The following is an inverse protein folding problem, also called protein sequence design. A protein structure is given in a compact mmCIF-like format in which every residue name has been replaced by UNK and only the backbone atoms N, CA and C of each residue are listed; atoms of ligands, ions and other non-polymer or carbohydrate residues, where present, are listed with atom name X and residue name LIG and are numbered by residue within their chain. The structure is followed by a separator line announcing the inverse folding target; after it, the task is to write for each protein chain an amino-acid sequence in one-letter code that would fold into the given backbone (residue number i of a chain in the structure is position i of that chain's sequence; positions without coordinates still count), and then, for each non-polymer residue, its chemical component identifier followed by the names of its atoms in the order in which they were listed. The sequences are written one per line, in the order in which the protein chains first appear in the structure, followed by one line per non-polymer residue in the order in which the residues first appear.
data_IF_756254677242
#
_entry.id   IF_756254677242
#
_cell.length_a   1.000
_cell.length_b   1.000
_cell.length_c   1.000
_cell.angle_alpha   90.00
_cell.angle_beta   90.00
_cell.angle_gamma   90.00
#
_symmetry.space_group_name_H-M   'P 1'
#
loop_
_entity.id
_entity.type
_entity.pdbx_description
1 polymer ?
#
# COMPACT_ATOMS: atom_id res chain seq x y z
N UNK A 1 -1.70 -31.37 39.06
CA UNK A 1 -2.35 -29.91 38.98
C UNK A 1 -2.33 -29.38 37.55
N UNK A 2 -4.00 -29.29 37.05
CA UNK A 2 -4.88 -28.57 36.03
C UNK A 2 -4.02 -27.19 35.82
N UNK A 3 -3.75 -27.57 34.70
CA UNK A 3 -3.35 -25.91 33.93
C UNK A 3 -5.14 -25.72 32.95
N UNK A 4 -5.52 -24.70 33.97
CA UNK A 4 -6.81 -23.65 33.37
C UNK A 4 -6.05 -23.20 32.07
N UNK A 5 -6.40 -23.37 30.82
CA UNK A 5 -6.28 -22.62 29.82
C UNK A 5 -6.92 -21.56 29.74
N UNK A 6 -6.86 -20.31 30.46
CA UNK A 6 -7.75 -18.84 30.10
C UNK A 6 -7.44 -18.78 28.63
N UNK A 7 -8.90 -19.15 28.16
CA UNK A 7 -9.04 -18.51 26.52
C UNK A 7 -9.95 -17.33 27.03
N UNK A 8 -8.91 -16.13 26.56
CA UNK A 8 -9.57 -15.09 26.27
C UNK A 8 -10.19 -14.77 24.86
N UNK A 9 -11.27 -14.45 25.16
CA UNK A 9 -12.73 -13.87 24.07
C UNK A 9 -12.12 -13.08 22.95
N UNK A 10 -12.39 -13.51 21.73
CA UNK A 10 -12.17 -13.46 20.65
C UNK A 10 -12.91 -12.18 20.27
N UNK A 11 -12.25 -10.67 20.82
CA UNK A 11 -13.50 -9.56 20.29
C UNK A 11 -13.71 -9.56 18.99
N UNK A 12 -14.99 -10.12 17.99
CA UNK A 12 -14.87 -10.13 16.74
C UNK A 12 -15.34 -8.70 16.08
N UNK A 13 -13.72 -8.28 15.64
CA UNK A 13 -13.79 -7.56 14.53
C UNK A 13 -14.46 -7.46 13.24
N UNK A 14 -15.96 -6.58 13.63
CA UNK A 14 -17.01 -6.58 12.71
C UNK A 14 -15.87 -6.33 11.17
N UNK A 15 -15.76 -7.33 10.36
CA UNK A 15 -15.69 -7.28 9.08
C UNK A 15 -16.54 -6.52 8.33
N UNK A 16 -16.43 -5.24 8.20
CA UNK A 16 -16.78 -4.22 7.13
C UNK A 16 -16.35 -4.34 6.02
N UNK A 17 -16.64 -5.24 4.89
CA UNK A 17 -16.47 -5.56 3.76
C UNK A 17 -16.36 -4.26 3.09
N UNK A 18 -15.33 -3.52 2.79
CA UNK A 18 -15.25 -2.61 2.16
C UNK A 18 -16.05 -2.35 0.42
N UNK A 19 -17.31 -2.78 0.68
CA UNK A 19 -17.62 -3.04 -0.78
C UNK A 19 -17.51 -1.99 -1.61
N UNK A 20 -16.70 -1.21 -2.81
CA UNK A 20 -16.56 -0.99 -3.47
C UNK A 20 -17.82 -0.45 -4.40
N UNK A 21 -18.92 0.80 -3.90
CA UNK A 21 -19.76 0.91 -4.43
C UNK A 21 -19.18 2.18 -5.18
N UNK A 22 -19.25 1.65 -6.74
CA UNK A 22 -18.98 1.92 -8.09
C UNK A 22 -20.51 3.51 -8.11
N UNK A 23 -20.24 4.97 -7.62
CA UNK A 23 -21.57 5.43 -7.56
C UNK A 23 -20.93 5.89 -9.16
N UNK A 24 -21.55 5.88 -10.05
CA UNK A 24 -21.62 7.22 -11.13
C UNK A 24 -21.72 8.55 -10.31
N UNK A 25 -20.62 9.16 -10.46
CA UNK A 25 -20.61 11.01 -10.19
C UNK A 25 -21.35 11.76 -11.26
N UNK A 26 -22.41 11.78 -11.37
CA UNK A 26 -23.55 12.69 -11.95
C UNK A 26 -23.04 14.07 -11.85
N UNK A 27 -21.96 14.75 -12.48
CA UNK A 27 -21.68 16.00 -12.40
C UNK A 27 -22.89 16.64 -13.05
N UNK A 28 -23.40 17.50 -11.93
CA UNK A 28 -24.24 18.91 -12.14
C UNK A 28 -23.56 19.96 -12.79
N UNK A 29 -23.69 20.34 -14.02
CA UNK A 29 -23.30 21.42 -14.37
C UNK A 29 -24.26 22.73 -13.95
N UNK A 30 -23.29 23.36 -12.84
CA UNK A 30 -23.90 24.82 -12.30
C UNK A 30 -23.30 26.16 -13.53
N UNK A 31 -24.10 26.39 -14.16
CA UNK A 31 -24.28 27.58 -14.80
C UNK A 31 -24.92 28.49 -13.98
N UNK A 32 -23.96 29.96 -13.75
CA UNK A 32 -24.11 31.03 -12.90
C UNK A 32 -24.76 31.91 -14.11
N UNK A 33 -25.27 32.53 -13.86
CA UNK A 33 -26.17 34.00 -14.44
C UNK A 33 -27.36 34.26 -15.03
N UNK A 34 -28.10 35.53 -14.71
CA UNK A 34 -28.94 36.50 -15.64
C UNK A 34 -30.72 36.16 -15.48
N UNK A 35 -31.26 36.86 -14.50
CA UNK A 35 -32.86 37.46 -14.77
C UNK A 35 -32.83 37.65 -16.31
N UNK A 36 -33.81 37.00 -17.08
CA UNK A 36 -35.26 37.89 -17.85
C UNK A 36 -36.06 37.10 -18.66
N UNK A 37 -37.28 37.16 -17.97
CA UNK A 37 -38.82 36.75 -18.09
C UNK A 37 -39.13 37.65 -19.22
N UNK A 38 -40.37 36.65 -19.98
CA UNK A 38 -41.51 36.75 -20.77
C UNK A 38 -40.60 36.61 -22.64
N UNK A 39 -41.17 35.57 -22.81
CA UNK A 39 -41.34 35.13 -24.48
C UNK A 39 -41.92 33.95 -24.90
N UNK A 40 -43.43 33.83 -24.98
CA UNK A 40 -43.86 33.14 -25.47
C UNK A 40 -43.79 32.31 -27.07
N UNK A 41 -43.14 31.26 -27.32
CA UNK A 41 -42.73 30.78 -28.61
C UNK A 41 -42.78 29.10 -28.42
N UNK A 42 -44.11 28.53 -29.38
CA UNK A 42 -44.15 27.28 -29.56
C UNK A 42 -43.05 26.42 -29.31
N UNK A 43 -43.05 25.41 -28.18
CA UNK A 43 -42.74 24.48 -28.24
C UNK A 43 -42.68 22.96 -28.95
N UNK A 44 -41.98 23.26 -30.12
CA UNK A 44 -42.05 22.63 -31.47
C UNK A 44 -42.32 21.04 -30.73
N UNK A 45 -43.14 20.30 -30.92
CA UNK A 45 -43.26 18.75 -31.14
C UNK A 45 -42.62 18.12 -31.87
N UNK A 46 -41.43 17.41 -31.80
CA UNK A 46 -40.95 16.63 -32.03
C UNK A 46 -40.30 15.46 -31.41
N UNK A 47 -40.56 15.27 -29.97
CA UNK A 47 -40.09 13.92 -28.96
C UNK A 47 -40.00 13.12 -30.16
N UNK A 48 -39.55 12.47 -31.27
CA UNK A 48 -39.82 11.00 -31.52
C UNK A 48 -39.52 10.00 -30.96
N UNK A 49 -40.48 9.57 -30.50
CA UNK A 49 -40.60 8.35 -30.26
C UNK A 49 -40.13 7.10 -30.07
N UNK A 50 -38.47 7.14 -31.10
CA UNK A 50 -37.33 6.27 -31.09
C UNK A 50 -35.89 6.69 -31.11
N UNK A 51 -35.57 7.50 -29.88
CA UNK A 51 -34.45 7.77 -29.25
C UNK A 51 -33.44 8.98 -30.46
N UNK A 52 -33.01 9.81 -30.00
CA UNK A 52 -32.03 10.82 -30.42
C UNK A 52 -30.26 10.56 -30.74
N UNK A 53 -30.17 11.10 -31.76
CA UNK A 53 -28.72 10.81 -31.96
C UNK A 53 -27.57 10.99 -30.75
N UNK A 54 -28.04 11.60 -29.84
CA UNK A 54 -27.69 12.11 -28.28
C UNK A 54 -27.26 10.64 -27.66
N UNK A 55 -28.39 9.94 -27.84
CA UNK A 55 -28.92 8.54 -27.04
C UNK A 55 -28.03 7.43 -27.94
N UNK A 56 -28.16 7.64 -29.15
CA UNK A 56 -27.28 6.47 -29.56
C UNK A 56 -25.80 6.79 -29.71
N UNK A 57 -25.02 8.07 -29.72
CA UNK A 57 -23.85 8.18 -29.75
C UNK A 57 -23.18 7.62 -28.38
N UNK A 58 -24.13 7.74 -27.38
CA UNK A 58 -23.75 7.12 -25.92
C UNK A 58 -23.79 5.57 -25.99
N UNK A 59 -24.88 5.16 -26.64
CA UNK A 59 -24.64 3.32 -26.81
C UNK A 59 -23.62 3.14 -27.66
N UNK A 60 -23.37 3.85 -28.90
CA UNK A 60 -21.88 3.14 -29.70
C UNK A 60 -20.64 3.73 -28.85
N UNK A 61 -20.72 4.54 -28.12
CA UNK A 61 -19.18 4.65 -27.09
C UNK A 61 -19.30 3.74 -26.49
N UNK A 62 -20.35 3.32 -25.41
CA UNK A 62 -20.52 2.16 -24.66
C UNK A 62 -20.30 1.19 -24.90
N UNK A 63 -20.81 0.52 -25.78
CA UNK A 63 -20.06 -0.86 -26.69
C UNK A 63 -19.04 -0.88 -27.32
N UNK A 64 -18.16 0.30 -27.72
CA UNK A 64 -17.08 0.54 -28.96
C UNK A 64 -16.12 0.16 -27.18
N UNK A 65 -16.30 0.30 -26.00
CA UNK A 65 -15.59 0.68 -24.87
C UNK A 65 -15.70 -0.89 -24.05
N UNK A 66 -17.34 -1.59 -24.46
CA UNK A 66 -16.58 -2.82 -23.74
C UNK A 66 -15.98 -4.10 -23.96
N UNK A 67 -16.19 -3.95 -25.98
CA UNK A 67 -15.32 -4.72 -26.62
C UNK A 67 -13.91 -4.37 -26.88
N UNK A 68 -13.85 -3.19 -27.40
CA UNK A 68 -12.31 -2.60 -27.41
C UNK A 68 -12.13 -2.59 -28.86
N UNK A 69 -12.34 -3.99 -29.50
CA UNK A 69 -11.95 -4.11 -30.94
C UNK A 69 -13.50 -4.99 -31.59
N UNK A 70 -14.17 -4.30 -32.40
CA UNK A 70 -15.48 -4.73 -33.43
C UNK A 70 -15.24 -4.18 -34.56
N UNK A 71 -16.74 -4.20 -34.98
CA UNK A 71 -16.82 -3.81 -36.81
C UNK A 71 -18.13 -2.92 -36.61
N UNK A 72 -18.62 -2.20 -38.10
CA UNK A 72 -19.83 -1.45 -37.56
C UNK A 72 -20.67 -2.23 -37.57
N UNK A 73 -21.03 -3.48 -38.22
CA UNK A 73 -21.78 -4.37 -38.46
C UNK A 73 -22.62 -4.77 -37.09
N UNK A 74 -21.50 -5.49 -36.43
CA UNK A 74 -21.52 -6.12 -34.97
C UNK A 74 -22.01 -4.75 -34.10
N UNK A 75 -21.71 -3.88 -33.78
CA UNK A 75 -21.70 -2.48 -33.26
C UNK A 75 -23.31 -2.14 -33.59
N UNK A 76 -23.84 -1.95 -34.83
CA UNK A 76 -25.16 -1.65 -34.83
C UNK A 76 -26.37 -2.39 -34.91
N UNK A 77 -26.61 -3.93 -35.34
CA UNK A 77 -26.70 -5.06 -34.65
C UNK A 77 -27.00 -5.22 -33.48
N UNK A 78 -26.05 -4.53 -32.17
CA UNK A 78 -26.40 -5.27 -31.17
C UNK A 78 -27.05 -3.58 -30.17
N UNK A 79 -26.94 -2.59 -31.01
CA UNK A 79 -27.21 -1.58 -30.50
C UNK A 79 -28.99 -1.79 -31.06
N UNK A 80 -29.35 -2.22 -32.55
CA UNK A 80 -30.78 -2.53 -32.79
C UNK A 80 -31.65 -3.47 -31.56
N UNK A 81 -30.65 -4.28 -31.23
CA UNK A 81 -31.33 -5.46 -30.18
C UNK A 81 -31.59 -4.92 -28.92
N UNK A 82 -30.38 -4.28 -28.28
CA UNK A 82 -30.86 -3.49 -27.24
C UNK A 82 -31.68 -2.56 -26.75
N UNK A 83 -31.83 -1.74 -28.23
CA UNK A 83 -33.08 -0.80 -28.32
C UNK A 83 -34.53 -1.61 -28.65
N UNK A 84 -34.37 -2.73 -28.98
CA UNK A 84 -35.66 -3.67 -28.96
C UNK A 84 -36.33 -3.92 -27.55
N UNK A 85 -35.05 -4.37 -26.86
CA UNK A 85 -34.85 -5.45 -25.87
C UNK A 85 -35.68 -3.76 -24.60
N UNK A 86 -35.14 -2.30 -24.88
CA UNK A 86 -36.00 -0.95 -23.80
C UNK A 86 -36.71 -1.40 -24.41
N UNK A 87 -37.60 -0.75 -26.04
CA UNK A 87 -38.90 -0.98 -26.22
C UNK A 87 -40.01 -1.88 -25.96
N UNK A 88 -39.31 -3.07 -25.81
CA UNK A 88 -40.27 -4.34 -26.07
C UNK A 88 -41.24 -4.03 -24.04
N UNK A 89 -40.42 -3.66 -22.93
CA UNK A 89 -40.73 -3.43 -21.94
C UNK A 89 -41.83 -1.79 -21.79
N UNK A 90 -42.10 -1.75 -23.26
CA UNK A 90 -43.61 -0.31 -23.33
C UNK A 90 -44.01 -1.06 -24.76
N UNK A 91 -45.20 -1.82 -24.66
CA UNK A 91 -46.02 -2.31 -25.36
C UNK A 91 -46.30 -1.02 -26.37
N UNK A 92 -46.10 -1.69 -27.44
CA UNK A 92 -46.53 -0.87 -29.44
C UNK A 92 -45.86 -1.87 -30.35
N UNK A 93 -46.39 -1.73 -31.58
CA UNK A 93 -46.72 -2.76 -32.55
C UNK A 93 -45.62 -2.39 -33.42
N UNK A 94 -45.11 -4.03 -34.14
CA UNK A 94 -44.32 -4.22 -34.95
C UNK A 94 -43.87 -3.64 -36.13
N UNK A 95 -44.43 -3.03 -36.82
CA UNK A 95 -44.47 -1.90 -37.59
C UNK A 95 -43.13 -1.09 -37.74
N UNK A 96 -42.72 -0.54 -36.75
CA UNK A 96 -42.04 0.38 -36.51
C UNK A 96 -40.60 -0.23 -36.18
N UNK A 97 -40.39 -1.47 -36.31
CA UNK A 97 -38.99 -2.25 -35.79
C UNK A 97 -37.99 -1.98 -37.38
N UNK A 98 -38.87 -2.13 -38.55
CA UNK A 98 -37.81 -1.50 -39.82
C UNK A 98 -37.38 -0.43 -39.99
N UNK A 99 -38.14 0.99 -39.32
CA UNK A 99 -37.83 1.96 -39.71
C UNK A 99 -36.66 2.42 -38.73
N UNK A 100 -37.04 1.32 -37.59
CA UNK A 100 -35.97 2.18 -36.25
C UNK A 100 -34.45 1.47 -36.58
N UNK A 101 -34.47 0.44 -37.45
CA UNK A 101 -33.29 -0.36 -37.83
C UNK A 101 -32.76 0.74 -38.74
N UNK A 102 -32.80 0.99 -39.87
CA UNK A 102 -32.42 2.19 -40.75
C UNK A 102 -31.89 3.36 -40.14
N UNK A 103 -32.48 3.65 -39.40
CA UNK A 103 -32.73 4.73 -38.33
C UNK A 103 -31.15 4.77 -37.58
N UNK A 104 -31.43 3.55 -36.89
CA UNK A 104 -30.43 3.13 -35.70
C UNK A 104 -28.94 3.13 -36.98
N UNK A 105 -29.06 2.33 -37.98
CA UNK A 105 -27.75 2.36 -38.77
C UNK A 105 -27.52 3.53 -39.13
N UNK A 106 -28.02 4.33 -39.35
CA UNK A 106 -27.60 5.72 -40.12
C UNK A 106 -26.74 6.71 -38.94
N UNK A 107 -27.64 6.74 -37.71
CA UNK A 107 -26.94 7.22 -36.44
C UNK A 107 -25.93 6.51 -35.84
N UNK A 108 -26.05 5.44 -36.35
CA UNK A 108 -24.28 4.53 -35.64
C UNK A 108 -23.11 5.26 -36.24
N UNK A 109 -23.35 5.50 -37.82
CA UNK A 109 -22.51 6.08 -38.84
C UNK A 109 -22.44 7.14 -37.98
N UNK A 110 -22.94 8.52 -37.68
CA UNK A 110 -22.70 9.99 -37.70
C UNK A 110 -22.31 10.00 -35.99
N UNK A 111 -22.71 8.77 -35.28
CA UNK A 111 -21.05 8.50 -33.68
C UNK A 111 -20.28 8.53 -34.45
N UNK A 112 -19.91 7.03 -35.50
CA UNK A 112 -18.26 6.61 -35.34
C UNK A 112 -18.15 7.62 -36.33
N UNK A 113 -17.88 8.54 -37.07
CA UNK A 113 -17.54 9.45 -37.77
C UNK A 113 -17.18 10.45 -36.66
N UNK A 114 -17.97 11.13 -35.97
CA UNK A 114 -17.46 12.21 -34.92
C UNK A 114 -16.20 11.51 -34.02
N UNK A 115 -16.65 10.53 -33.25
CA UNK A 115 -15.65 9.52 -32.45
C UNK A 115 -14.44 9.45 -33.33
N UNK A 116 -14.34 8.69 -34.51
CA UNK A 116 -12.91 9.33 -35.46
C UNK A 116 -12.58 10.11 -35.75
N UNK A 117 -13.20 11.57 -35.69
CA UNK A 117 -12.72 13.14 -35.98
C UNK A 117 -12.11 13.34 -34.26
N UNK A 118 -12.51 12.73 -33.20
CA UNK A 118 -12.42 13.30 -31.82
C UNK A 118 -10.84 12.42 -31.17
N UNK A 119 -10.15 11.23 -32.25
CA UNK A 119 -9.37 10.85 -32.51
C UNK A 119 -9.87 9.13 -31.10
N UNK A 120 -11.12 9.07 -30.44
CA UNK A 120 -11.55 8.11 -30.15
C UNK A 120 -11.63 6.98 -30.34
N UNK A 121 -11.70 6.66 -31.45
CA UNK A 121 -11.21 5.58 -32.34
C UNK A 121 -10.20 6.17 -33.94
N UNK A 122 -9.87 4.45 -33.50
CA UNK A 122 -9.65 4.01 -34.85
C UNK A 122 -10.51 3.21 -36.10
N UNK A 123 -9.85 3.50 -37.05
CA UNK A 123 -10.57 2.59 -38.25
C UNK A 123 -9.80 2.23 -39.06
N UNK A 124 -9.94 0.67 -39.35
CA UNK A 124 -8.74 0.41 -40.21
C UNK A 124 -9.96 -0.91 -41.13
N UNK A 125 -9.74 -0.31 -42.17
CA UNK A 125 -10.82 -1.34 -43.01
C UNK A 125 -12.56 -1.50 -42.58
N UNK A 126 -12.63 -2.57 -41.93
CA UNK A 126 -13.86 -3.08 -41.50
C UNK A 126 -13.83 -3.15 -39.56
N UNK A 127 -12.45 -3.43 -39.46
CA UNK A 127 -12.03 -2.86 -38.09
C UNK A 127 -12.63 -1.44 -37.20
N UNK A 128 -12.71 -1.71 -35.95
CA UNK A 128 -12.83 -0.56 -35.39
C UNK A 128 -12.61 -0.77 -33.55
N UNK A 129 -11.39 -0.01 -33.67
CA UNK A 129 -10.55 -0.05 -31.96
C UNK A 129 -10.56 1.29 -31.77
N UNK A 130 -11.11 1.01 -30.21
CA UNK A 130 -11.28 2.28 -29.23
C UNK A 130 -9.93 2.29 -29.00
N UNK A 131 -9.74 3.60 -29.08
CA UNK A 131 -8.21 4.29 -28.35
C UNK A 131 -8.72 5.05 -26.88
N UNK A 132 -9.83 5.22 -26.76
CA UNK A 132 -10.81 5.51 -25.56
C UNK A 132 -10.36 7.65 -25.59
N UNK A 133 -11.55 7.94 -24.46
CA UNK A 133 -11.93 9.09 -24.62
C UNK A 133 -10.61 10.15 -24.46
N UNK A 134 -10.36 11.19 -25.47
CA UNK A 134 -9.26 11.99 -24.91
C UNK A 134 -9.44 12.49 -23.76
N UNK A 135 -8.26 13.10 -22.88
CA UNK A 135 -7.86 13.09 -21.81
C UNK A 135 -7.77 14.59 -22.31
N UNK A 136 -9.14 14.77 -21.17
CA UNK A 136 -10.08 16.78 -21.57
C UNK A 136 -8.87 17.23 -20.26
N UNK A 137 -8.80 16.68 -19.29
CA UNK A 137 -8.31 17.71 -18.23
C UNK A 137 -6.64 16.60 -17.83
N UNK A 138 -5.64 17.56 -18.62
CA UNK A 138 -4.22 17.04 -17.75
C UNK A 138 -4.07 17.40 -16.51
N UNK A 139 -4.95 17.56 -15.60
CA UNK A 139 -5.56 17.78 -13.90
C UNK A 139 -5.76 16.56 -13.43
N UNK A 140 -6.22 16.22 -14.21
CA UNK A 140 -7.03 14.84 -13.49
C UNK A 140 -5.53 13.64 -13.40
N UNK A 141 -4.97 13.82 -14.61
CA UNK A 141 -3.52 12.31 -14.18
C UNK A 141 -3.10 13.03 -14.01
N UNK A 142 -2.56 14.55 -13.11
CA UNK A 142 -1.39 14.63 -12.32
C UNK A 142 -2.16 14.64 -11.01
N UNK A 143 -3.35 15.00 -10.69
CA UNK A 143 -4.10 14.25 -9.48
C UNK A 143 -3.84 12.62 -9.22
N UNK A 144 -4.24 12.15 -10.15
CA UNK A 144 -3.93 10.36 -10.03
C UNK A 144 -2.36 10.02 -9.79
N UNK A 145 -1.51 10.44 -10.65
CA UNK A 145 -0.16 10.45 -10.00
C UNK A 145 0.08 10.78 -8.89
N UNK A 146 -0.40 11.87 -8.28
CA UNK A 146 -0.25 12.30 -6.67
C UNK A 146 -0.90 11.65 -5.60
N UNK A 147 -1.94 11.05 -5.97
CA UNK A 147 -2.20 9.74 -5.05
C UNK A 147 -1.73 8.61 -5.26
N UNK A 148 -1.50 8.51 -6.16
CA UNK A 148 -0.59 7.15 -7.00
C UNK A 148 0.64 7.05 -5.78
N UNK A 149 1.93 8.39 -5.78
CA UNK A 149 2.96 8.60 -4.96
C UNK A 149 2.55 8.56 -3.28
N UNK A 150 1.83 9.29 -2.97
CA UNK A 150 0.97 9.00 -1.76
C UNK A 150 0.71 7.51 -1.05
N UNK A 151 0.00 6.98 -1.96
CA UNK A 151 -0.07 5.53 -1.84
C UNK A 151 1.36 4.81 -1.60
N UNK A 152 1.92 5.15 -2.48
CA UNK A 152 3.26 4.21 -2.56
C UNK A 152 4.44 4.30 -1.63
N UNK A 153 4.25 5.61 -1.22
CA UNK A 153 5.04 5.98 0.27
C UNK A 153 4.42 5.70 1.40
N UNK A 154 2.97 5.62 1.57
CA UNK A 154 2.72 4.89 2.62
C UNK A 154 2.88 3.95 2.51
N UNK A 155 2.96 2.45 1.66
CA UNK A 155 3.22 1.07 1.42
C UNK A 155 4.31 1.18 2.06
N UNK A 156 5.65 1.79 1.57
CA UNK A 156 7.23 2.28 1.72
C UNK A 156 7.37 2.15 3.36
N UNK A 157 6.72 3.11 4.02
CA UNK A 157 6.56 2.80 5.44
C UNK A 157 6.64 2.31 6.46
N UNK A 158 5.02 1.47 5.44
CA UNK A 158 4.69 0.10 6.26
C UNK A 158 5.38 -1.31 5.91
N UNK A 159 6.31 -1.01 4.49
CA UNK A 159 7.39 -2.32 4.56
C UNK A 159 8.20 -2.03 4.92
N UNK A 160 8.73 -0.79 5.20
CA UNK A 160 10.00 -0.45 6.21
C UNK A 160 9.25 -1.21 7.69
N UNK A 161 8.28 -0.58 8.24
CA UNK A 161 7.74 -0.97 10.00
C UNK A 161 7.64 -2.25 9.78
N UNK A 162 7.15 -2.61 8.98
CA UNK A 162 6.84 -4.34 9.31
C UNK A 162 8.40 -5.29 9.47
N UNK A 163 9.42 -4.74 8.31
CA UNK A 163 10.71 -5.21 8.74
C UNK A 163 11.17 -5.29 9.82
N UNK A 164 11.12 -4.04 10.25
CA UNK A 164 11.81 -3.78 11.90
C UNK A 164 11.23 -4.89 13.00
N UNK A 165 9.71 -4.81 12.43
CA UNK A 165 8.68 -5.75 13.48
C UNK A 165 8.91 -6.96 13.27
N UNK A 166 9.64 -7.60 12.21
CA UNK A 166 9.55 -9.11 12.15
C UNK A 166 11.09 -9.29 12.94
N UNK A 167 12.05 -8.18 12.36
CA UNK A 167 13.70 -8.11 13.71
C UNK A 167 13.52 -8.25 15.06
N UNK A 168 12.19 -7.23 15.68
CA UNK A 168 11.83 -7.43 16.90
C UNK A 168 11.77 -8.59 17.96
N UNK A 169 10.59 -8.96 16.61
CA UNK A 169 10.22 -10.62 17.17
C UNK A 169 11.12 -11.80 17.23
N UNK A 170 12.07 -11.90 16.18
CA UNK A 170 13.09 -12.75 16.04
C UNK A 170 13.79 -12.76 16.98
N UNK A 171 14.20 -11.17 17.10
CA UNK A 171 15.13 -11.06 18.27
C UNK A 171 14.83 -11.81 19.63
N UNK A 172 13.51 -11.11 19.87
CA UNK A 172 12.81 -11.87 21.42
C UNK A 172 12.99 -13.08 21.35
N UNK A 173 12.42 -13.63 20.31
CA UNK A 173 12.24 -15.36 20.42
C UNK A 173 13.42 -15.79 20.83
N UNK A 174 14.66 -15.59 19.88
CA UNK A 174 16.06 -15.69 19.78
C UNK A 174 16.51 -15.34 20.99
N UNK A 175 16.25 -14.85 22.37
CA UNK A 175 16.49 -13.82 23.85
C UNK A 175 15.71 -15.17 24.43
N UNK A 176 14.08 -15.07 24.64
CA UNK A 176 13.47 -16.09 25.05
C UNK A 176 14.70 -17.59 25.04
N UNK A 177 14.92 -18.16 24.08
CA UNK A 177 14.98 -19.28 23.80
C UNK A 177 16.50 -19.33 24.41
N UNK A 178 17.60 -18.50 24.55
CA UNK A 178 18.78 -18.61 25.03
C UNK A 178 18.53 -18.21 26.60
N UNK A 179 17.62 -17.52 26.79
CA UNK A 179 17.50 -17.34 28.57
C UNK A 179 17.01 -18.50 29.03
N UNK A 180 16.01 -19.95 28.36
CA UNK A 180 15.32 -20.80 28.87
C UNK A 180 16.06 -21.94 28.85
N UNK A 181 17.60 -21.62 28.15
CA UNK A 181 18.56 -23.07 27.54
C UNK A 181 19.40 -22.31 28.74
N UNK A 182 19.56 -20.94 29.44
CA UNK A 182 20.50 -20.62 30.50
C UNK A 182 19.54 -20.72 31.47
N UNK A 183 18.73 -20.88 32.13
CA UNK A 183 17.83 -21.39 33.04
C UNK A 183 18.17 -23.14 32.99
N UNK A 184 18.13 -23.72 32.49
CA UNK A 184 18.17 -24.96 32.36
C UNK A 184 19.42 -25.34 33.15
N UNK A 185 20.46 -24.98 32.28
CA UNK A 185 21.43 -24.75 32.97
C UNK A 185 22.46 -24.44 33.75
N UNK A 186 21.70 -22.77 34.38
CA UNK A 186 22.28 -22.83 35.89
C UNK A 186 21.05 -23.10 36.71
N UNK A 187 21.34 -23.75 38.00
CA UNK A 187 20.09 -23.95 38.91
C UNK A 187 20.14 -22.87 39.66
N UNK A 188 19.87 -21.46 39.20
CA UNK A 188 20.19 -20.34 39.80
C UNK A 188 18.95 -19.47 39.30
N UNK A 189 18.64 -18.00 40.39
CA UNK A 189 17.81 -17.16 40.20
C UNK A 189 18.40 -16.58 38.93
N UNK A 190 17.53 -16.55 37.89
CA UNK A 190 17.85 -15.97 36.48
C UNK A 190 18.30 -14.23 36.83
N UNK A 191 19.41 -14.20 37.49
CA UNK A 191 19.68 -12.46 37.34
C UNK A 191 19.72 -11.45 35.88
N UNK A 192 18.86 -10.50 35.61
CA UNK A 192 18.85 -10.07 34.64
C UNK A 192 18.31 -8.52 34.46
N UNK A 193 17.81 -7.91 33.65
CA UNK A 193 17.08 -7.03 33.44
C UNK A 193 16.34 -7.18 32.56
N UNK A 194 14.55 -6.71 33.16
CA UNK A 194 13.14 -7.21 31.97
C UNK A 194 13.51 -5.75 30.81
N UNK A 195 12.59 -6.47 29.96
CA UNK A 195 12.43 -5.21 29.00
C UNK A 195 10.16 -4.74 29.78
N UNK A 196 10.16 -3.83 29.51
CA UNK A 196 10.84 -2.37 28.55
C UNK A 196 11.95 -1.74 29.19
N UNK A 197 13.44 -1.77 29.01
CA UNK A 197 14.48 -0.52 29.20
C UNK A 197 14.71 0.38 28.76
N UNK A 198 15.65 1.23 28.71
CA UNK A 198 16.98 1.86 28.28
C UNK A 198 17.91 1.86 29.06
N UNK A 199 18.84 2.02 27.98
CA UNK A 199 19.98 1.94 28.50
C UNK A 199 20.94 3.48 28.49
N UNK A 200 21.65 3.94 29.38
CA UNK A 200 22.61 5.27 29.17
C UNK A 200 24.12 4.78 29.20
N UNK A 201 24.72 5.23 27.79
CA UNK A 201 25.83 4.85 27.65
C UNK A 201 26.77 6.04 28.07
N UNK A 202 27.89 6.10 28.66
CA UNK A 202 28.73 7.07 28.81
C UNK A 202 30.23 6.71 28.88
N UNK A 203 31.21 7.85 29.01
CA UNK A 203 32.60 7.14 29.20
C UNK A 203 32.83 6.57 30.74
N UNK A 204 33.25 5.20 30.60
CA UNK A 204 33.74 4.58 31.76
C UNK A 204 34.32 5.66 33.00
N UNK A 205 35.19 6.74 32.89
CA UNK A 205 35.63 7.75 33.76
C UNK A 205 34.51 9.03 33.90
N UNK A 206 33.50 9.24 33.62
CA UNK A 206 32.29 10.55 33.47
C UNK A 206 31.99 10.12 35.33
N UNK A 207 31.73 11.56 35.30
CA UNK A 207 31.21 11.24 36.22
C UNK A 207 29.32 11.94 36.48
N UNK A 208 28.79 11.28 36.78
CA UNK A 208 27.13 11.39 36.80
C UNK A 208 26.56 11.78 38.09
N UNK A 209 25.81 12.74 38.42
CA UNK A 209 24.94 13.23 38.89
C UNK A 209 23.88 12.89 39.06
N UNK A 210 22.82 11.75 39.93
CA UNK A 210 21.72 11.45 39.93
C UNK A 210 20.87 12.16 41.06
N UNK A 211 19.91 12.31 40.52
CA UNK A 211 18.44 13.05 41.78
C UNK A 211 17.09 12.59 41.51
N UNK A 212 16.64 11.61 42.23
CA UNK A 212 15.72 10.98 41.88
C UNK A 212 14.73 11.36 42.97
N UNK A 213 13.43 11.87 42.63
CA UNK A 213 12.22 12.72 43.09
C UNK A 213 11.60 11.36 44.37
N UNK A 214 11.38 11.87 45.74
CA UNK A 214 10.58 11.53 46.55
C UNK A 214 9.55 10.47 46.02
N UNK A 215 8.57 10.70 44.89
CA UNK A 215 7.73 9.56 44.38
C UNK A 215 8.29 9.04 43.27
N UNK A 216 9.71 8.47 43.24
CA UNK A 216 10.27 8.04 42.07
C UNK A 216 9.83 8.02 40.61
N UNK A 217 9.10 9.50 40.66
CA UNK A 217 8.38 9.75 38.55
C UNK A 217 9.49 10.14 38.08
N UNK A 218 10.70 10.98 38.63
CA UNK A 218 11.79 11.76 38.01
C UNK A 218 12.92 11.13 37.82
N UNK A 219 13.45 11.19 37.39
CA UNK A 219 15.10 11.34 37.45
C UNK A 219 15.96 12.05 36.28
N UNK A 220 16.35 13.07 37.44
CA UNK A 220 17.40 14.25 36.61
C UNK A 220 19.33 13.15 36.60
N UNK A 221 19.65 13.34 35.42
CA UNK A 221 21.06 12.85 35.24
C UNK A 221 21.82 14.20 34.69
N UNK A 222 22.60 14.35 35.46
CA UNK A 222 23.71 15.41 35.09
C UNK A 222 24.99 15.13 34.68
N UNK A 223 25.57 15.14 33.78
CA UNK A 223 26.66 14.18 33.39
C UNK A 223 27.45 15.34 32.78
N UNK A 224 27.82 16.31 33.46
CA UNK A 224 28.57 17.42 33.71
C UNK A 224 29.43 18.07 32.51
N UNK A 225 28.51 17.77 31.86
CA UNK A 225 28.79 18.44 30.17
C UNK A 225 29.78 16.99 29.43
N UNK A 226 29.93 15.97 30.16
CA UNK A 226 30.40 14.69 29.58
C UNK A 226 29.19 13.86 28.42
N UNK A 227 29.68 13.59 27.06
CA UNK A 227 29.02 13.34 26.44
C UNK A 227 27.99 12.10 26.73
N UNK A 228 27.04 11.50 26.25
CA UNK A 228 26.23 10.39 26.80
C UNK A 228 25.52 9.67 25.16
N UNK A 229 24.99 8.34 25.46
CA UNK A 229 23.74 7.90 24.34
C UNK A 229 23.14 7.24 25.27
N UNK A 230 22.08 7.38 24.18
CA UNK A 230 20.44 6.22 25.07
C UNK A 230 20.25 5.68 23.78
N UNK A 231 20.29 4.25 24.14
CA UNK A 231 19.99 2.88 23.35
C UNK A 231 18.80 2.85 24.19
N UNK A 232 17.44 1.96 23.27
CA UNK A 232 16.34 1.59 23.93
C UNK A 232 16.43 -0.14 23.63
N UNK A 233 15.28 -0.78 23.70
CA UNK A 233 15.28 -2.13 23.92
C UNK A 233 15.90 -3.06 22.43
N UNK A 234 15.45 -2.40 21.26
CA UNK A 234 15.38 -2.69 20.43
C UNK A 234 17.23 -2.33 19.45
N UNK A 235 17.82 -2.10 19.71
CA UNK A 235 19.12 -1.28 19.90
C UNK A 235 20.04 -2.62 20.78
N UNK A 236 19.23 -2.20 21.73
CA UNK A 236 20.29 -3.58 22.58
C UNK A 236 19.93 -4.82 22.03
N UNK A 237 18.71 -5.43 21.73
CA UNK A 237 18.42 -6.62 21.03
C UNK A 237 18.76 -7.02 19.42
N UNK A 238 19.48 -5.73 18.71
CA UNK A 238 20.24 -5.63 17.47
C UNK A 238 21.69 -6.03 17.59
N UNK A 239 22.42 -5.28 18.84
CA UNK A 239 23.73 -5.49 19.28
C UNK A 239 23.71 -7.23 19.83
N UNK A 240 22.80 -7.93 20.10
CA UNK A 240 22.82 -8.84 20.69
C UNK A 240 22.85 -10.14 19.76
N UNK A 241 22.28 -10.16 19.00
CA UNK A 241 22.41 -10.32 17.57
C UNK A 241 23.48 -10.49 16.67
N UNK A 242 23.91 -9.49 16.54
CA UNK A 242 25.47 -9.18 16.06
C UNK A 242 26.41 -9.93 16.63
N UNK A 243 26.34 -9.51 17.77
CA UNK A 243 27.38 -10.34 18.58
C UNK A 243 27.43 -12.15 18.25
N UNK A 244 25.96 -12.62 18.44
CA UNK A 244 26.07 -13.67 18.03
C UNK A 244 26.24 -14.41 16.80
N UNK A 245 25.96 -13.60 15.98
CA UNK A 245 26.99 -13.91 14.24
C UNK A 245 28.28 -13.93 14.63
N UNK A 246 28.85 -12.66 14.99
CA UNK A 246 30.50 -12.71 14.99
C UNK A 246 31.05 -14.04 15.55
N UNK A 247 30.39 -14.48 16.76
CA UNK A 247 30.82 -15.74 17.34
C UNK A 247 30.56 -16.76 16.72
N UNK A 248 29.56 -17.28 15.91
CA UNK A 248 29.31 -18.22 14.53
C UNK A 248 30.37 -18.00 13.71
N UNK A 249 30.54 -16.83 13.34
CA UNK A 249 31.88 -16.97 12.20
C UNK A 249 33.00 -17.12 12.69
N UNK A 250 33.20 -16.92 13.93
CA UNK A 250 34.88 -17.36 14.69
C UNK A 250 35.01 -18.49 14.53
N UNK A 251 33.78 -19.19 15.07
CA UNK A 251 34.09 -20.60 15.82
C UNK A 251 34.10 -21.68 14.52
N UNK A 252 33.21 -21.10 13.42
CA UNK A 252 33.11 -21.70 12.20
C UNK A 252 34.48 -21.54 11.31
N UNK A 253 35.80 -20.54 11.60
CA UNK A 253 36.93 -20.17 10.96
C UNK A 253 38.06 -21.23 11.68
N UNK A 254 37.74 -21.80 12.92
CA UNK A 254 38.54 -22.45 13.62
C UNK A 254 38.78 -23.86 13.83
N UNK A 255 37.72 -24.39 12.61
CA UNK A 255 37.36 -26.11 12.41
C UNK A 255 38.33 -26.13 11.61
N UNK A 256 39.13 -25.41 10.56
CA UNK A 256 39.89 -25.33 8.98
C UNK A 256 41.76 -25.56 9.44
N UNK A 257 42.30 -25.33 10.70
CA UNK A 257 43.66 -25.24 10.70
C UNK A 257 44.30 -26.58 11.31
N UNK A 258 44.29 -27.64 11.17
CA UNK A 258 45.47 -28.72 11.39
C UNK A 258 46.05 -29.44 10.37
N UNK A 259 46.73 -28.48 9.77
CA UNK A 259 47.81 -29.21 9.22
C UNK A 259 48.76 -28.27 8.16
N UNK A 260 49.83 -27.89 9.15
CA UNK A 260 51.08 -27.66 8.19
C UNK A 260 51.84 -26.87 9.51
N UNK A 261 52.93 -27.44 10.23
CA UNK A 261 54.01 -26.55 10.77
C UNK A 261 55.12 -25.84 9.21
N UNK A 262 55.72 -24.64 9.52
CA UNK A 262 56.61 -24.38 9.02
C UNK A 262 56.91 -22.65 9.68
N UNK A 263 57.60 -21.90 10.17
CA UNK A 263 58.00 -20.71 10.86
C UNK A 263 58.67 -19.70 9.62
N UNK A 264 57.95 -18.43 9.68
CA UNK A 264 59.10 -17.17 9.53
C UNK A 264 58.26 -16.18 10.15
N UNK A 265 59.27 -15.33 10.80
CA UNK A 265 58.93 -14.12 11.76
C UNK A 265 59.39 -12.57 11.28
N UNK A 266 58.37 -11.91 10.98
CA UNK A 266 58.63 -10.41 11.24
C UNK A 266 57.55 -9.78 11.81
N UNK A 267 58.12 -8.69 12.64
CA UNK A 267 57.94 -7.05 12.72
C UNK A 267 56.40 -6.74 13.13
N UNK A 268 55.74 -6.24 14.28
CA UNK A 268 55.28 -5.20 15.00
C UNK A 268 55.34 -4.25 14.50
N UNK A 269 53.92 -3.51 13.86
CA UNK A 269 53.05 -2.11 13.83
C UNK A 269 52.38 -2.10 14.91
N UNK A 270 52.46 -1.29 15.66
CA UNK A 270 51.46 -1.00 17.19
C UNK A 270 49.91 0.01 16.40
N UNK A 271 48.91 -0.04 16.38
CA UNK A 271 47.51 0.98 16.95
C UNK A 271 46.17 0.60 17.34
N UNK A 272 45.85 1.04 18.61
CA UNK A 272 44.45 1.17 18.39
C UNK A 272 43.91 0.00 19.36
N UNK A 273 43.61 0.25 20.91
CA UNK A 273 42.92 -0.89 21.50
C UNK A 273 41.69 -0.36 21.66
N UNK A 274 40.90 -1.13 20.77
CA UNK A 274 39.21 -1.40 20.86
C UNK A 274 38.98 -2.83 21.24
N UNK A 275 39.01 -2.98 22.73
CA UNK A 275 38.91 -4.69 23.07
C UNK A 275 37.42 -4.49 22.94
N UNK A 276 36.73 -5.97 22.78
CA UNK A 276 35.39 -5.92 23.16
C UNK A 276 35.11 -5.65 24.51
N UNK A 277 33.48 -5.51 24.78
CA UNK A 277 33.51 -5.50 26.48
C UNK A 277 32.77 -6.88 26.55
N UNK A 278 33.61 -7.08 27.23
CA UNK A 278 33.04 -8.30 27.91
C UNK A 278 32.08 -8.19 29.32
N UNK A 279 31.16 -8.53 29.11
CA UNK A 279 30.11 -8.62 30.36
C UNK A 279 30.85 -9.44 31.07
N UNK A 280 31.20 -9.32 32.28
CA UNK A 280 32.03 -10.33 33.00
C UNK A 280 30.94 -10.94 33.93
N UNK A 281 30.46 -12.22 33.95
CA UNK A 281 29.98 -13.04 35.04
C UNK A 281 31.39 -12.73 35.95
N UNK A 282 31.74 -12.55 37.17
CA UNK A 282 32.45 -12.56 38.35
C UNK A 282 32.31 -11.46 39.41
N UNK A 283 31.27 -11.98 40.06
CA UNK A 283 31.27 -11.05 41.87
C UNK A 283 32.33 -12.35 42.49
N UNK A 284 32.81 -12.28 43.52
CA UNK A 284 33.24 -13.05 44.64
C UNK A 284 32.43 -12.34 46.13
#
# INVERSE_FOLDING_TARGET
MEMDLIVTPEKQRNRHAVRLVKTPVRRKLIADDDDHEIGTEKKGQSRTAGGGLRQFSVMVCQKLEAKKITTYKEVADEIISDFATIKHNAEKPLNENEYNEKNIRRRVYDALNVFMALDIIARDKKEIRWKGLPIICKKDVEEVKRDRNKVMNSVQKKAVFLKELREKVSSLESLMLRNHEMVVKTEGPAEGFTLPLILLETNPHAVVEIEISEDMQLVHLDFNSTPFSVHDDAYILKLMQEHKLQQNRASSSSSTHHQSQHSSSSSCIASGTSGPVCWNSRSS
#
